data_IF_980203507660
#
_entry.id   IF_980203507660
#
_cell.length_a   1.000
_cell.length_b   1.000
_cell.length_c   1.000
_cell.angle_alpha   90.00
_cell.angle_beta   90.00
_cell.angle_gamma   90.00
#
_symmetry.space_group_name_H-M   'P 1'
#
loop_
_entity.id
_entity.type
_entity.pdbx_description
1 polymer ?
#
# COMPACT_ATOMS: atom_id res chain seq x y z
N UNK A 1 -5.03 -10.04 -13.28
CA UNK A 1 -6.15 -11.26 -12.95
C UNK A 1 -5.86 -11.24 -11.19
N UNK A 2 -4.58 -11.64 -10.80
CA UNK A 2 -4.07 -12.16 -9.67
C UNK A 2 -4.53 -11.41 -8.37
N UNK A 3 -4.76 -10.05 -8.44
CA UNK A 3 -5.55 -9.23 -7.52
C UNK A 3 -6.64 -9.56 -6.80
N UNK A 4 -7.68 -9.54 -7.81
CA UNK A 4 -9.08 -9.94 -7.85
C UNK A 4 -8.97 -11.45 -7.20
N UNK A 5 -7.77 -12.38 -7.74
CA UNK A 5 -8.38 -13.73 -7.68
C UNK A 5 -7.68 -13.85 -5.83
N UNK A 6 -7.39 -12.62 -5.35
CA UNK A 6 -7.22 -12.79 -3.98
C UNK A 6 -7.91 -12.36 -3.27
N UNK A 7 -8.89 -11.74 -3.65
CA UNK A 7 -10.54 -11.63 -3.34
C UNK A 7 -10.42 -9.50 -3.24
N UNK A 8 -9.14 -8.97 -3.75
CA UNK A 8 -9.34 -7.35 -3.36
C UNK A 8 -10.18 -6.66 -4.28
N UNK A 9 -10.88 -5.82 -4.27
CA UNK A 9 -11.80 -5.15 -4.99
C UNK A 9 -11.68 -3.51 -4.75
N UNK A 10 -11.58 -2.17 -5.60
CA UNK A 10 -11.01 -2.84 -7.09
C UNK A 10 -10.19 -3.47 -6.54
N UNK A 11 -10.02 -4.07 -8.04
CA UNK A 11 -8.46 -5.14 -8.61
C UNK A 11 -7.68 -3.92 -8.88
N UNK A 12 -7.17 -3.01 -8.37
CA UNK A 12 -6.22 -1.75 -9.52
C UNK A 12 -4.92 -2.34 -8.60
N UNK A 13 -3.87 -2.53 -9.52
CA UNK A 13 -2.58 -2.22 -9.28
C UNK A 13 -1.83 -1.02 -8.88
N UNK A 14 -1.51 -0.24 -7.64
CA UNK A 14 -0.86 0.86 -7.60
C UNK A 14 0.13 1.19 -7.90
N UNK A 15 1.64 -0.14 -7.69
CA UNK A 15 2.61 0.16 -8.29
C UNK A 15 2.50 0.00 -10.25
N UNK A 16 1.90 -0.48 -10.98
CA UNK A 16 1.77 -0.26 -11.62
C UNK A 16 0.82 0.82 -12.66
N UNK A 17 0.28 1.83 -11.85
CA UNK A 17 -0.56 2.75 -11.76
C UNK A 17 -0.19 4.19 -12.38
N UNK A 18 -0.02 5.14 -12.37
CA UNK A 18 0.23 6.41 -12.28
C UNK A 18 -1.23 7.49 -12.65
N UNK A 19 -1.13 8.67 -11.97
CA UNK A 19 -1.91 9.88 -12.56
C UNK A 19 -0.78 11.21 -12.29
N UNK A 20 -0.24 11.47 -13.40
CA UNK A 20 0.69 12.54 -14.04
C UNK A 20 0.58 14.03 -13.27
N UNK A 21 -1.03 14.14 -12.90
CA UNK A 21 -1.26 15.39 -12.24
C UNK A 21 -1.02 15.28 -10.95
N UNK A 22 -1.46 14.16 -10.54
CA UNK A 22 -1.73 13.86 -9.03
C UNK A 22 -0.74 14.61 -7.76
N UNK A 23 1.02 14.91 -8.09
CA UNK A 23 1.89 15.76 -7.28
C UNK A 23 1.46 17.32 -7.08
N UNK A 24 0.62 17.46 -8.15
CA UNK A 24 0.23 19.37 -7.94
C UNK A 24 -1.05 19.10 -7.61
N UNK A 25 -2.09 17.89 -7.10
CA UNK A 25 -3.18 18.24 -6.83
C UNK A 25 -3.37 18.04 -5.08
N UNK A 26 -2.26 17.17 -4.64
CA UNK A 26 -1.86 17.01 -3.44
C UNK A 26 -1.02 18.11 -1.85
N UNK A 27 -1.36 18.46 -1.31
CA UNK A 27 -0.24 18.82 0.01
C UNK A 27 0.90 18.56 -0.10
N UNK A 28 2.34 18.42 0.13
CA UNK A 28 3.68 17.85 0.26
C UNK A 28 3.46 16.64 1.09
N UNK A 29 2.40 16.82 2.57
CA UNK A 29 2.68 15.75 3.38
C UNK A 29 1.64 14.75 2.91
N UNK A 30 0.35 14.95 2.08
CA UNK A 30 -0.32 14.01 1.37
C UNK A 30 0.60 13.21 0.30
N UNK A 31 1.95 13.80 -0.61
CA UNK A 31 2.38 13.16 -1.35
C UNK A 31 3.88 12.33 -0.83
N UNK A 32 4.53 12.85 0.33
CA UNK A 32 5.20 12.30 1.08
C UNK A 32 4.45 10.60 1.50
N UNK A 33 3.23 10.96 2.33
CA UNK A 33 2.55 9.07 2.65
C UNK A 33 1.97 8.60 1.48
N UNK A 34 1.85 9.04 0.51
CA UNK A 34 1.62 8.20 -1.11
C UNK A 34 2.78 7.83 -0.90
N UNK A 35 3.90 8.42 -0.98
CA UNK A 35 5.42 7.61 -1.83
C UNK A 35 6.05 7.06 -0.54
N UNK A 36 5.86 7.05 1.04
CA UNK A 36 5.87 5.79 1.72
C UNK A 36 5.34 4.45 1.65
N UNK A 37 3.99 5.09 1.49
CA UNK A 37 3.18 3.73 1.26
C UNK A 37 3.69 2.70 -0.23
N UNK A 38 3.52 3.37 -1.54
CA UNK A 38 4.45 2.92 -2.18
C UNK A 38 5.25 1.95 -1.93
N UNK A 39 6.50 2.78 -1.47
CA UNK A 39 7.90 2.31 -1.42
C UNK A 39 7.78 0.91 -0.73
N UNK A 40 6.86 1.10 0.77
CA UNK A 40 6.68 -0.03 1.68
C UNK A 40 5.81 -1.48 0.68
N UNK A 41 4.94 -1.28 0.00
CA UNK A 41 4.79 -2.03 -1.17
C UNK A 41 5.49 -2.33 -2.03
N UNK A 42 6.26 -1.37 -2.78
CA UNK A 42 7.45 -2.12 -3.46
C UNK A 42 8.58 -2.65 -3.27
N UNK A 43 8.79 -2.42 -1.46
CA UNK A 43 9.54 -3.48 -1.33
C UNK A 43 9.30 -4.75 -0.37
N UNK A 44 7.67 -5.07 -0.26
CA UNK A 44 7.17 -6.13 0.14
C UNK A 44 7.30 -6.81 -1.41
N UNK A 45 7.03 -6.47 -2.36
CA UNK A 45 6.26 -7.03 -3.75
C UNK A 45 8.02 -7.40 -4.01
N UNK A 46 9.22 -6.82 -3.93
CA UNK A 46 10.60 -7.57 -4.04
C UNK A 46 10.86 -8.51 -3.17
N UNK A 47 10.70 -8.65 -2.14
CA UNK A 47 10.90 -9.48 -1.10
C UNK A 47 9.67 -10.69 -0.76
N UNK A 48 8.39 -10.50 -1.19
CA UNK A 48 7.62 -11.64 -1.63
C UNK A 48 7.95 -12.80 -1.51
N UNK A 49 8.66 -13.66 -2.44
CA UNK A 49 9.37 -14.76 -2.44
C UNK A 49 9.89 -15.16 -1.66
N UNK A 50 10.94 -14.63 -1.03
CA UNK A 50 12.17 -14.69 0.05
C UNK A 50 10.95 -15.41 1.48
N UNK A 51 10.40 -13.97 1.94
CA UNK A 51 8.88 -14.34 2.62
C UNK A 51 8.01 -15.47 2.82
N UNK A 52 7.43 -15.96 1.33
CA UNK A 52 6.92 -16.60 0.99
C UNK A 52 7.29 -18.14 1.21
N UNK A 53 8.82 -17.89 1.03
CA UNK A 53 9.50 -19.82 1.23
C UNK A 53 9.82 -19.45 2.75
N UNK A 54 9.51 -18.78 3.29
CA UNK A 54 10.54 -18.46 4.63
C UNK A 54 12.23 -18.31 5.06
N UNK A 55 12.58 -17.65 3.76
CA UNK A 55 14.21 -17.65 3.64
C UNK A 55 14.48 -16.46 4.23
N UNK A 56 13.56 -15.37 4.53
CA UNK A 56 13.57 -14.16 5.09
C UNK A 56 13.42 -14.27 6.35
N UNK A 57 14.32 -13.86 7.45
CA UNK A 57 14.43 -13.34 8.99
C UNK A 57 14.16 -12.57 9.25
N UNK A 58 13.03 -11.72 10.51
CA UNK A 58 12.78 -10.87 10.67
C UNK A 58 13.77 -10.22 11.36
N UNK A 59 14.16 -8.64 11.82
CA UNK A 59 15.21 -8.25 11.99
C UNK A 59 16.44 -7.91 11.37
N UNK A 60 16.46 -8.92 9.79
CA UNK A 60 17.20 -8.68 9.16
C UNK A 60 17.65 -7.30 7.86
N UNK A 61 16.59 -6.90 8.04
CA UNK A 61 15.94 -5.52 7.26
C UNK A 61 15.09 -4.62 7.57
N UNK A 62 15.12 -3.50 8.72
CA UNK A 62 14.09 -3.07 9.27
C UNK A 62 13.07 -2.16 8.25
N UNK A 63 13.86 -2.24 6.70
CA UNK A 63 12.74 -1.53 6.01
C UNK A 63 11.61 -2.20 5.96
N UNK A 64 12.49 -3.28 5.05
CA UNK A 64 11.25 -5.16 4.70
C UNK A 64 10.67 -5.29 6.02
N UNK A 65 10.93 -5.22 7.20
CA UNK A 65 9.93 -5.86 8.18
C UNK A 65 9.18 -4.22 8.44
N UNK A 66 9.12 -2.90 8.10
CA UNK A 66 7.92 -2.17 8.27
C UNK A 66 7.27 -2.57 7.13
N UNK A 67 7.30 -2.62 5.90
CA UNK A 67 6.88 -3.37 4.45
C UNK A 67 6.02 -4.45 4.84
N UNK A 68 6.20 -5.63 5.41
CA UNK A 68 5.60 -6.69 5.92
C UNK A 68 4.41 -6.33 6.87
N UNK A 69 4.85 -5.34 7.72
CA UNK A 69 4.07 -5.17 9.24
C UNK A 69 2.88 -3.95 8.32
N UNK A 70 2.99 -3.17 7.48
CA UNK A 70 2.27 -2.40 7.33
C UNK A 70 0.97 -2.44 5.91
N UNK A 71 1.66 -3.31 5.23
CA UNK A 71 1.06 -3.95 3.87
C UNK A 71 0.23 -4.63 3.92
N UNK A 72 -0.12 -5.28 4.93
CA UNK A 72 -1.53 -5.77 5.55
C UNK A 72 -2.64 -4.53 5.55
N UNK A 73 -2.97 -3.62 6.11
CA UNK A 73 -3.52 -2.17 6.42
C UNK A 73 -3.13 -1.89 5.27
N UNK A 74 -2.94 -1.44 4.32
CA UNK A 74 -2.75 -0.57 3.16
C UNK A 74 -3.62 -1.47 2.29
N UNK A 75 -3.37 -3.08 2.01
CA UNK A 75 -4.09 -3.51 1.26
C UNK A 75 -5.90 -3.59 1.30
N UNK A 76 -5.78 -3.27 3.12
CA UNK A 76 -7.34 -2.91 3.29
C UNK A 76 -7.84 -1.92 3.02
N UNK A 77 -6.93 -0.88 3.35
CA UNK A 77 -7.53 0.69 2.68
C UNK A 77 -7.79 0.68 1.19
N UNK A 78 -6.96 0.22 0.24
CA UNK A 78 -6.90 -0.39 -1.24
C UNK A 78 -8.07 -0.82 -1.66
N UNK A 79 -9.13 -1.30 -0.45
CA UNK A 79 -10.11 -2.26 -1.04
C UNK A 79 -11.73 -1.76 -0.12
N UNK A 80 -12.33 -1.35 -1.33
CA UNK A 80 -13.53 -0.37 -1.07
C UNK A 80 -14.92 -1.48 -2.04
N UNK A 81 -15.66 -1.37 -1.51
CA UNK A 81 -16.78 -2.39 -2.04
C UNK A 81 -17.73 -1.26 -2.67
N UNK A 82 -19.05 -1.35 -3.38
CA UNK A 82 -19.38 -0.38 -3.83
C UNK A 82 -20.46 0.75 -3.91
N UNK A 83 -20.87 0.30 -1.97
CA UNK A 83 -21.54 0.82 -1.04
C UNK A 83 -20.88 1.51 -0.20
N UNK A 84 -19.30 1.39 -0.28
CA UNK A 84 -18.41 2.09 0.93
C UNK A 84 -18.07 3.67 -0.13
N UNK A 85 -18.33 4.77 0.78
CA UNK A 85 -17.65 6.08 0.73
C UNK A 85 -16.90 6.39 1.38
N UNK A 86 -15.80 7.14 0.93
CA UNK A 86 -14.85 7.93 2.09
C UNK A 86 -14.52 9.01 1.49
N UNK A 87 -14.64 10.20 2.14
CA UNK A 87 -14.21 11.37 1.37
C UNK A 87 -12.54 11.81 1.57
N UNK A 88 -12.26 12.63 0.80
CA UNK A 88 -10.04 12.62 0.64
C UNK A 88 -9.59 12.71 1.92
N UNK A 89 -10.44 13.41 2.92
CA UNK A 89 -9.95 13.34 4.47
C UNK A 89 -9.60 12.29 4.77
N UNK A 90 -10.93 11.75 5.19
CA UNK A 90 -10.77 10.25 5.36
C UNK A 90 -9.86 9.27 4.60
N UNK A 91 -9.85 9.15 3.39
CA UNK A 91 -9.27 8.64 2.74
C UNK A 91 -8.07 8.68 3.09
N UNK A 92 -7.13 9.46 3.39
CA UNK A 92 -5.86 10.23 4.05
C UNK A 92 -5.37 10.04 5.71
N UNK A 93 -6.20 10.18 6.28
CA UNK A 93 -6.49 9.29 7.74
C UNK A 93 -6.10 8.43 7.67
N UNK A 94 -6.92 7.25 7.16
CA UNK A 94 -6.75 5.60 6.61
C UNK A 94 -5.46 5.08 6.25
N UNK A 95 -4.88 5.77 5.32
CA UNK A 95 -3.10 5.28 4.60
C UNK A 95 -2.81 5.89 6.05
N UNK A 96 -2.45 6.71 7.09
CA UNK A 96 -1.67 7.45 7.91
C UNK A 96 -1.75 6.71 8.68
N UNK A 97 -2.83 6.10 9.27
CA UNK A 97 -3.18 5.06 10.32
C UNK A 97 -2.76 3.57 9.95
N UNK A 98 -2.65 3.16 8.29
CA UNK A 98 -2.30 2.02 7.73
C UNK A 98 -0.47 2.27 7.77
N UNK A 99 -0.07 3.22 7.91
CA UNK A 99 1.49 3.04 8.02
C UNK A 99 2.10 3.52 9.67
N UNK A 100 0.95 3.55 10.50
CA UNK A 100 1.76 3.67 11.92
C UNK A 100 1.80 1.81 12.23
#
# INVERSE_FOLDING_TARGET
>A
RAIAERGRYPAINVLKSISRLMPMCHTAEENALVARAREALSLYGEMEELIRIGAYKAGADPQVDEAIRVRPAIERMLTQFRDEHSTLAESFGMLEDALQ
#
